data_IF_193131921597
#
_entry.id   IF_193131921597
#
_cell.length_a   1.000
_cell.length_b   1.000
_cell.length_c   1.000
_cell.angle_alpha   90.00
_cell.angle_beta   90.00
_cell.angle_gamma   90.00
#
_symmetry.space_group_name_H-M   'P 1'
#
loop_
_entity.id
_entity.type
_entity.pdbx_description
1 polymer ?
#
# COMPACT_ATOMS: atom_id res chain seq x y z
N UNK A 1 -3.69 3.74 38.39
CA UNK A 1 -3.15 2.09 37.70
C UNK A 1 -2.91 2.21 36.41
N UNK A 2 -1.26 2.36 36.21
CA UNK A 2 -1.24 2.13 34.93
C UNK A 2 -0.35 0.69 34.45
N UNK A 3 -1.07 1.11 33.06
CA UNK A 3 -1.02 -0.11 32.76
C UNK A 3 0.02 -0.60 32.04
N UNK A 4 0.66 -1.91 32.49
CA UNK A 4 1.72 -2.15 32.10
C UNK A 4 1.53 -2.07 30.69
N UNK A 5 2.60 -1.82 30.21
CA UNK A 5 2.67 -1.91 28.62
C UNK A 5 3.20 -3.01 28.00
N UNK A 6 2.58 -4.24 27.75
CA UNK A 6 3.48 -5.39 27.43
C UNK A 6 4.38 -4.99 26.40
N UNK A 7 5.89 -5.70 26.18
CA UNK A 7 6.61 -5.02 24.53
C UNK A 7 5.78 -5.85 23.42
N UNK A 8 6.01 -4.87 22.38
CA UNK A 8 5.57 -5.26 21.63
C UNK A 8 6.08 -6.60 20.66
N UNK A 9 5.36 -7.24 19.98
CA UNK A 9 5.09 -9.20 19.18
C UNK A 9 6.21 -8.14 17.71
N UNK A 10 6.99 -8.98 18.00
CA UNK A 10 7.80 -9.37 16.35
C UNK A 10 6.93 -9.03 15.03
N UNK A 11 5.86 -9.26 15.05
CA UNK A 11 4.85 -8.99 14.46
C UNK A 11 4.17 -7.93 14.61
N UNK A 12 3.89 -7.11 15.63
CA UNK A 12 3.92 -5.71 16.23
C UNK A 12 5.00 -4.65 15.17
N UNK A 13 5.84 -5.05 15.54
CA UNK A 13 7.39 -4.58 15.10
C UNK A 13 7.49 -4.47 13.54
N UNK A 14 7.69 -5.23 12.78
CA UNK A 14 6.95 -5.82 11.50
C UNK A 14 6.26 -4.96 10.57
N UNK A 15 4.59 -5.09 11.65
CA UNK A 15 3.37 -4.06 10.74
C UNK A 15 4.49 -2.51 10.91
N UNK A 16 4.31 -2.26 12.27
CA UNK A 16 4.92 -0.85 12.05
C UNK A 16 6.00 -0.57 11.29
N UNK A 17 6.93 -1.54 10.92
CA UNK A 17 7.58 -1.18 10.03
C UNK A 17 7.48 -1.22 8.38
N UNK A 18 6.71 -2.05 8.24
CA UNK A 18 6.16 -2.05 7.03
C UNK A 18 5.11 -0.90 6.23
N UNK A 19 3.75 -0.89 7.51
CA UNK A 19 2.84 -0.13 7.03
C UNK A 19 2.43 1.14 7.98
N UNK A 20 3.55 1.67 8.66
CA UNK A 20 3.70 2.63 9.66
C UNK A 20 2.59 3.01 10.54
N UNK A 21 2.34 1.73 11.12
CA UNK A 21 1.43 1.66 12.08
C UNK A 21 1.92 2.00 13.38
N UNK A 22 1.14 2.54 14.22
CA UNK A 22 1.99 2.85 15.43
C UNK A 22 0.90 3.08 16.54
N UNK A 23 -0.15 3.51 16.06
CA UNK A 23 -1.61 3.21 17.02
C UNK A 23 -1.82 2.13 17.07
N UNK A 24 -2.56 1.48 18.54
CA UNK A 24 -2.99 0.40 18.78
C UNK A 24 -4.00 -0.45 18.07
N UNK A 25 -4.72 0.95 17.98
CA UNK A 25 -6.51 0.49 16.89
C UNK A 25 -6.29 -0.12 15.57
N UNK A 26 -4.94 0.96 15.34
CA UNK A 26 -4.90 0.55 13.79
C UNK A 26 -3.97 -0.62 13.51
N UNK A 27 -2.71 -1.17 14.51
CA UNK A 27 -2.56 -2.54 14.35
C UNK A 27 -3.26 -3.23 14.55
N UNK A 28 -4.86 -3.28 15.69
CA UNK A 28 -5.43 -4.24 15.80
C UNK A 28 -6.45 -4.93 14.64
N UNK A 29 -6.30 -3.34 13.84
CA UNK A 29 -6.84 -3.38 12.57
C UNK A 29 -6.10 -4.24 11.11
N UNK A 30 -4.68 -4.36 11.03
CA UNK A 30 -3.77 -4.80 10.01
C UNK A 30 -3.82 -6.44 10.98
N UNK A 31 -3.68 -7.08 12.10
CA UNK A 31 -4.10 -8.49 12.66
C UNK A 31 -5.20 -9.33 12.12
N UNK A 32 -6.13 -8.01 11.90
CA UNK A 32 -7.18 -9.10 10.47
C UNK A 32 -7.19 -9.88 9.68
N UNK A 33 -5.94 -9.48 9.09
CA UNK A 33 -5.37 -10.31 7.73
C UNK A 33 -4.00 -11.10 8.56
N UNK A 34 -4.62 -12.30 7.35
CA UNK A 34 -3.55 -13.34 8.02
C UNK A 34 -2.38 -12.60 7.10
N UNK A 35 -1.23 -13.64 7.50
CA UNK A 35 0.04 -13.45 7.02
C UNK A 35 0.22 -13.25 5.67
N UNK A 36 -0.22 -14.40 4.86
CA UNK A 36 -0.40 -14.05 3.19
C UNK A 36 -1.26 -13.07 2.61
N UNK A 37 -1.80 -12.48 3.65
CA UNK A 37 -2.60 -11.11 3.10
C UNK A 37 -1.97 -10.02 3.46
N UNK A 38 -0.87 -9.81 4.62
CA UNK A 38 -0.25 -8.94 4.61
C UNK A 38 1.06 -9.00 3.72
N UNK A 39 1.36 -10.03 3.67
CA UNK A 39 2.66 -10.05 2.48
C UNK A 39 2.26 -9.59 1.42
N UNK A 40 1.30 -10.07 0.76
CA UNK A 40 0.33 -9.22 -0.33
C UNK A 40 -0.20 -8.15 0.06
N UNK A 41 -0.44 -7.05 0.68
CA UNK A 41 -0.55 -6.12 0.91
C UNK A 41 0.97 -4.80 0.71
N UNK A 42 1.60 -5.82 1.66
CA UNK A 42 3.19 -5.07 1.30
C UNK A 42 3.69 -4.78 -0.01
N UNK A 43 3.29 -6.10 -0.96
CA UNK A 43 3.69 -6.01 -2.35
C UNK A 43 2.90 -4.89 -2.78
N UNK A 44 1.75 -4.83 -2.49
CA UNK A 44 0.81 -3.72 -3.55
C UNK A 44 1.36 -2.46 -2.97
N UNK A 45 1.50 -2.35 -1.66
CA UNK A 45 2.39 -0.76 -1.35
C UNK A 45 3.34 -0.56 -2.40
N UNK A 46 4.43 -1.47 -2.78
CA UNK A 46 5.93 -1.27 -3.35
C UNK A 46 5.52 -1.09 -4.62
N UNK A 47 4.38 -1.91 -5.20
CA UNK A 47 4.06 -1.76 -6.81
C UNK A 47 3.01 -0.40 -7.07
N UNK A 48 2.71 0.41 -6.32
CA UNK A 48 1.74 1.28 -6.08
C UNK A 48 0.23 1.60 -6.98
N UNK A 49 0.34 0.43 -8.40
CA UNK A 49 -0.69 0.08 -8.79
C UNK A 49 -0.28 -0.72 -10.32
N UNK A 50 -1.22 -1.58 -10.05
CA UNK A 50 -1.39 -2.94 -11.05
C UNK A 50 -2.54 -3.03 -11.92
N UNK A 51 -2.13 -2.89 -13.08
CA UNK A 51 -3.58 -3.56 -13.87
C UNK A 51 -3.16 -4.98 -13.83
N UNK A 52 -4.09 -5.59 -12.75
CA UNK A 52 -4.44 -7.07 -12.92
C UNK A 52 -4.86 -7.66 -13.45
N UNK A 53 -4.63 -9.12 -14.30
CA UNK A 53 -5.93 -10.06 -14.98
C UNK A 53 -6.11 -11.13 -14.01
N UNK A 54 -7.05 -11.75 -14.00
CA UNK A 54 -8.17 -12.42 -13.43
C UNK A 54 -6.88 -13.94 -13.18
N UNK A 55 -5.74 -14.40 -13.82
CA UNK A 55 -5.12 -15.44 -13.26
C UNK A 55 -3.42 -15.12 -12.86
N UNK A 56 -3.59 -13.60 -12.15
CA UNK A 56 -2.52 -13.32 -11.72
C UNK A 56 -2.43 -12.85 -10.16
N UNK A 57 -1.34 -13.03 -9.42
CA UNK A 57 -1.20 -12.86 -8.24
C UNK A 57 -0.67 -11.50 -7.94
N UNK A 58 -0.88 -10.73 -6.90
CA UNK A 58 0.19 -9.68 -6.52
C UNK A 58 1.54 -10.93 -6.19
N UNK A 59 1.57 -11.63 -5.60
CA UNK A 59 2.68 -12.49 -5.22
C UNK A 59 3.80 -12.60 -5.96
N UNK A 60 3.41 -13.32 -7.43
CA UNK A 60 3.64 -13.39 -8.78
C UNK A 60 4.24 -12.53 -9.55
N UNK A 61 4.51 -11.20 -9.10
CA UNK A 61 4.30 -9.46 -9.86
C UNK A 61 5.78 -9.37 -10.00
N UNK A 62 6.67 -10.26 -10.91
CA UNK A 62 7.88 -9.53 -11.16
C UNK A 62 7.93 -8.02 -11.46
N UNK A 63 9.57 -7.62 -11.34
CA UNK A 63 9.77 -5.96 -11.37
C UNK A 63 9.71 -5.81 -12.34
N UNK A 64 9.96 -6.48 -13.59
CA UNK A 64 10.41 -6.24 -15.09
C UNK A 64 8.96 -6.43 -16.22
N UNK A 65 7.58 -6.43 -15.44
CA UNK A 65 6.37 -6.21 -16.22
C UNK A 65 5.59 -4.54 -15.82
N UNK A 66 6.65 -3.66 -15.17
CA UNK A 66 6.54 -2.09 -14.83
C UNK A 66 6.95 -1.00 -15.75
N UNK A 67 6.34 -1.65 -17.36
CA UNK A 67 5.90 -0.19 -17.94
C UNK A 67 4.80 0.76 -17.90
N UNK A 68 5.88 1.89 -17.17
CA UNK A 68 5.29 3.27 -16.62
C UNK A 68 4.61 3.48 -17.96
N UNK A 69 4.97 3.64 -19.13
CA UNK A 69 4.24 4.55 -20.20
C UNK A 69 2.29 4.06 -20.11
N UNK A 70 1.81 2.98 -19.81
CA UNK A 70 0.28 3.06 -20.11
C UNK A 70 -0.62 3.37 -18.68
N UNK A 71 0.10 3.12 -17.51
CA UNK A 71 -0.58 3.50 -16.40
C UNK A 71 -1.17 4.84 -16.22
N UNK A 72 -0.91 5.99 -16.85
CA UNK A 72 -1.50 7.63 -16.68
C UNK A 72 -2.33 7.01 -18.18
N UNK A 73 -2.60 5.88 -18.79
CA UNK A 73 -3.49 6.27 -19.80
C UNK A 73 -4.61 5.63 -19.90
N UNK A 74 -5.45 4.62 -18.58
CA UNK A 74 -6.53 4.30 -17.95
C UNK A 74 -7.15 4.92 -17.77
N UNK A 75 -8.13 5.97 -17.57
CA UNK A 75 -8.94 7.10 -16.59
C UNK A 75 -9.76 6.35 -15.89
N UNK A 76 -9.99 7.13 -15.04
CA UNK A 76 -10.96 6.83 -13.42
C UNK A 76 -12.43 6.82 -14.62
N UNK A 77 -12.40 7.68 -15.52
CA UNK A 77 -13.98 7.63 -16.20
C UNK A 77 -14.65 6.81 -16.25
N UNK A 78 -13.62 5.74 -16.96
CA UNK A 78 -13.81 4.51 -17.61
C UNK A 78 -14.54 3.29 -16.89
N UNK A 79 -14.35 3.56 -15.42
CA UNK A 79 -14.83 2.61 -14.60
C UNK A 79 -16.25 3.19 -13.47
N UNK A 80 -17.51 3.68 -14.11
CA UNK A 80 -19.01 3.83 -13.67
C UNK A 80 -19.56 2.29 -13.86
N UNK A 81 -18.93 1.96 -12.59
CA UNK A 81 -19.51 0.69 -12.05
C UNK A 81 -20.29 0.87 -10.07
N UNK A 82 -21.49 0.84 -10.14
CA UNK A 82 -21.90 1.37 -8.73
C UNK A 82 -21.26 0.53 -7.46
N UNK A 83 -20.30 -0.61 -7.74
CA UNK A 83 -19.26 -1.35 -6.58
C UNK A 83 -18.19 -0.91 -6.77
N UNK A 84 -17.68 0.63 -7.76
CA UNK A 84 -16.31 1.62 -7.83
C UNK A 84 -16.99 2.85 -7.70
N UNK A 85 -18.29 3.22 -7.61
CA UNK A 85 -18.48 4.67 -7.18
C UNK A 85 -18.04 5.15 -5.52
N UNK A 86 -18.03 4.02 -4.40
CA UNK A 86 -17.72 4.42 -3.67
C UNK A 86 -15.92 4.65 -3.49
N UNK A 87 -15.46 3.96 -4.32
CA UNK A 87 -14.02 4.34 -4.51
C UNK A 87 -13.24 5.67 -5.08
N UNK A 88 -14.59 6.36 -5.64
CA UNK A 88 -14.24 7.79 -6.05
C UNK A 88 -14.93 8.91 -5.48
N UNK A 89 -16.02 8.05 -3.91
CA UNK A 89 -16.36 9.51 -2.86
C UNK A 89 -15.13 9.22 -2.16
N UNK A 90 -14.57 7.65 -1.89
CA UNK A 90 -13.63 7.92 -0.91
C UNK A 90 -12.40 8.69 -1.53
N UNK A 91 -11.78 8.32 -2.75
CA UNK A 91 -10.72 9.05 -3.18
C UNK A 91 -10.49 10.41 -3.48
N UNK A 92 -12.18 11.01 -3.67
CA UNK A 92 -12.01 12.13 -3.73
C UNK A 92 -11.98 12.83 -2.26
N UNK A 93 -12.53 12.15 -1.50
CA UNK A 93 -12.35 12.74 0.51
C UNK A 93 -11.15 12.67 0.72
N UNK A 94 -10.55 11.35 0.47
CA UNK A 94 -9.19 12.01 0.44
C UNK A 94 -7.77 12.57 -0.09
N UNK A 95 -8.67 12.99 -1.21
CA UNK A 95 -7.37 14.17 -2.31
C UNK A 95 -7.87 15.13 -1.66
N UNK A 96 -9.03 15.83 -1.13
CA UNK A 96 -9.58 16.94 0.00
C UNK A 96 -8.57 16.53 0.72
N UNK A 97 -8.21 15.54 1.78
CA UNK A 97 -7.04 15.44 2.64
C UNK A 97 -5.84 15.73 2.40
N UNK A 98 -5.19 15.12 1.43
CA UNK A 98 -4.11 15.00 0.52
C UNK A 98 -3.57 16.72 -0.31
N UNK A 99 -4.89 17.20 -0.27
CA UNK A 99 -4.59 18.75 -0.76
C UNK A 99 -4.08 19.62 0.53
N UNK A 100 -4.00 19.43 1.80
CA UNK A 100 -3.73 19.91 2.79
C UNK A 100 -2.26 19.35 2.93
N UNK A 101 -1.94 18.58 2.51
CA UNK A 101 -0.74 17.92 2.87
C UNK A 101 0.53 18.69 2.72
N UNK A 102 0.60 20.09 1.62
CA UNK A 102 1.76 21.08 1.18
C UNK A 102 1.81 21.87 2.97
N UNK A 103 0.82 22.02 3.98
CA UNK A 103 0.77 22.44 5.19
C UNK A 103 1.75 21.88 6.09
N UNK A 104 2.07 20.61 5.68
CA UNK A 104 3.09 19.72 6.91
C UNK A 104 4.23 19.10 6.26
N UNK A 105 4.33 18.96 4.92
CA UNK A 105 5.47 18.95 4.32
C UNK A 105 6.71 19.96 4.81
N UNK A 106 7.59 19.56 4.75
CA UNK A 106 9.05 20.77 4.98
C UNK A 106 8.83 21.32 3.30
N UNK A 107 8.84 22.51 3.89
CA UNK A 107 9.24 23.98 2.60
C UNK A 107 11.13 23.10 3.25
N UNK A 108 11.34 22.58 2.24
CA UNK A 108 13.04 22.21 2.44
C UNK A 108 13.36 23.73 2.19
N UNK A 109 14.47 24.37 2.82
CA UNK A 109 15.33 25.33 2.97
C UNK A 109 15.41 26.11 1.47
N UNK A 110 14.31 27.13 1.28
CA UNK A 110 14.82 28.18 0.55
C UNK A 110 16.40 28.62 0.72
N UNK A 111 16.81 28.95 -0.54
CA UNK A 111 17.69 29.68 -0.32
C UNK A 111 18.17 30.97 0.07
N UNK A 112 17.50 31.31 1.20
CA UNK A 112 17.34 32.62 2.07
C UNK A 112 18.54 32.51 2.80
N UNK A 113 19.77 32.99 2.58
CA UNK A 113 21.53 32.91 3.07
C UNK A 113 21.38 33.55 4.51
N UNK A 114 20.39 34.10 4.77
CA UNK A 114 20.20 35.08 6.13
C UNK A 114 20.10 33.77 7.49
N UNK A 115 18.62 33.33 7.29
CA UNK A 115 18.02 32.31 8.65
C UNK A 115 19.38 31.26 9.02
N UNK A 116 19.79 31.20 7.63
CA UNK A 116 21.24 29.91 8.54
C UNK A 116 21.57 30.28 9.56
N UNK A 117 22.05 31.21 9.80
CA UNK A 117 23.20 31.64 11.14
C UNK A 117 22.15 31.84 12.86
N UNK A 118 20.74 31.84 12.48
CA UNK A 118 19.74 31.63 13.35
C UNK A 118 19.79 30.18 14.36
N UNK A 119 20.57 30.15 15.76
CA UNK A 119 21.20 28.68 16.51
C UNK A 119 19.54 27.69 16.63
N UNK A 120 18.35 28.28 16.42
CA UNK A 120 17.31 27.82 16.66
C UNK A 120 17.18 27.05 14.59
N UNK A 121 17.20 27.90 14.14
CA UNK A 121 17.12 26.66 12.41
C UNK A 121 18.06 26.08 12.73
N UNK A 122 19.48 25.70 13.06
CA UNK A 122 20.37 24.46 12.76
C UNK A 122 19.44 23.57 14.00
N UNK A 123 19.08 23.64 15.19
CA UNK A 123 17.94 23.01 15.78
C UNK A 123 17.14 22.15 15.03
N UNK A 124 16.24 22.80 14.36
CA UNK A 124 15.52 22.27 13.41
C UNK A 124 15.65 21.54 12.47
N UNK A 125 16.70 22.08 11.66
CA UNK A 125 17.19 21.47 10.20
C UNK A 125 18.34 20.78 10.54
N UNK A 126 18.49 20.36 12.04
CA UNK A 126 20.05 19.71 11.82
C UNK A 126 19.95 18.37 10.96
N UNK A 127 21.30 18.32 9.92
CA UNK A 127 21.35 16.86 8.94
C UNK A 127 21.68 15.61 10.04
N UNK A 128 22.72 16.14 11.01
CA UNK A 128 23.61 15.14 11.60
C UNK A 128 22.38 14.59 12.28
N UNK A 129 20.94 15.12 12.79
CA UNK A 129 20.11 14.44 14.01
C UNK A 129 18.74 14.55 13.93
N UNK A 130 18.45 13.67 13.77
CA UNK A 130 16.67 13.28 14.03
C UNK A 130 15.84 14.01 15.02
N UNK A 131 16.34 13.75 16.14
CA UNK A 131 15.73 14.60 17.32
C UNK A 131 16.24 15.86 18.11
N UNK A 132 15.34 16.60 17.44
CA UNK A 132 14.99 18.48 17.42
C UNK A 132 15.48 18.48 18.98
N UNK A 133 14.85 17.99 19.95
CA UNK A 133 14.96 18.21 21.35
C UNK A 133 16.21 18.00 22.08
N UNK A 134 17.06 16.25 21.67
CA UNK A 134 18.14 16.75 21.87
C UNK A 134 19.22 17.73 21.78
N UNK A 135 19.11 18.61 20.23
CA UNK A 135 19.57 19.69 19.49
C UNK A 135 19.49 20.51 20.22
N UNK A 136 18.25 20.87 20.63
CA UNK A 136 17.75 21.93 21.31
C UNK A 136 18.44 22.30 22.90
N UNK A 137 18.76 20.97 23.19
CA UNK A 137 19.34 21.12 24.89
C UNK A 137 21.10 21.04 24.80
N UNK A 138 21.57 20.84 23.38
CA UNK A 138 22.62 20.97 22.72
C UNK A 138 23.14 22.86 22.67
N UNK A 139 22.14 23.16 22.11
CA UNK A 139 22.10 24.76 21.69
C UNK A 139 21.44 25.66 22.67
N UNK A 140 20.90 25.19 24.14
CA UNK A 140 20.50 25.42 25.14
C UNK A 140 20.47 26.94 25.88
N UNK A 141 21.64 26.93 25.67
CA UNK A 141 22.14 28.45 26.70
C UNK A 141 22.64 29.58 25.83
N UNK A 142 23.16 29.32 24.36
CA UNK A 142 23.11 29.81 22.65
C UNK A 142 21.70 30.47 22.39
N UNK A 143 20.78 29.66 22.92
CA UNK A 143 19.54 29.97 21.83
C UNK A 143 18.53 30.83 22.94
N UNK A 144 18.99 30.99 24.34
CA UNK A 144 18.12 31.29 25.38
C UNK A 144 18.91 33.00 26.14
N UNK A 145 19.72 32.90 25.57
CA UNK A 145 20.97 34.39 25.46
C UNK A 145 19.95 35.06 24.26
N UNK A 146 19.63 34.59 23.51
CA UNK A 146 19.22 35.40 22.11
C UNK A 146 18.19 37.02 22.61
N UNK A 147 18.41 37.90 22.25
CA UNK A 147 17.10 39.15 22.91
C UNK A 147 15.92 38.65 22.19
N UNK A 148 15.03 39.32 23.20
CA UNK A 148 13.64 38.97 22.49
C UNK A 148 13.43 40.06 21.62
N UNK A 149 12.34 39.60 20.57
CA UNK A 149 11.89 40.52 19.20
C UNK A 149 10.97 41.48 19.77
N UNK A 150 11.51 42.97 18.81
CA UNK A 150 11.32 43.88 19.44
C UNK A 150 9.83 44.17 19.31
N UNK A 151 8.51 45.06 20.00
CA UNK A 151 7.47 44.48 19.69
C UNK A 151 7.40 45.49 18.98
N UNK A 152 7.83 46.83 18.71
CA UNK A 152 7.21 47.54 17.68
C UNK A 152 8.44 47.74 15.76
N UNK A 153 7.95 47.63 15.18
CA UNK A 153 7.89 47.83 13.45
C UNK A 153 8.51 48.55 13.17
N UNK A 154 9.30 49.16 13.80
CA UNK A 154 10.04 50.63 13.66
C UNK A 154 11.17 50.39 12.24
N UNK A 155 10.96 50.16 11.28
CA UNK A 155 11.75 50.23 10.46
C UNK A 155 13.29 49.84 10.67
N UNK A 156 13.83 48.64 11.18
CA UNK A 156 14.42 47.44 11.31
C UNK A 156 14.68 47.21 10.09
N UNK A 157 16.12 47.39 9.81
CA UNK A 157 16.76 47.02 8.63
C UNK A 157 17.20 45.37 8.81
N UNK A 158 16.78 44.32 7.45
CA UNK A 158 16.16 42.87 7.62
C UNK A 158 17.31 42.53 8.74
N UNK A 159 18.76 43.06 7.88
CA UNK A 159 19.82 42.41 8.86
C UNK A 159 20.34 42.52 10.41
N UNK A 160 19.18 43.37 11.18
CA UNK A 160 19.46 43.01 12.59
C UNK A 160 18.71 41.96 13.12
N UNK A 161 17.99 41.40 12.12
CA UNK A 161 16.40 40.40 12.71
C UNK A 161 16.84 38.85 12.78
N UNK A 162 18.56 38.71 11.97
CA UNK A 162 18.87 37.86 12.55
C UNK A 162 19.65 37.33 13.35
N UNK A 163 20.43 38.14 14.33
CA UNK A 163 20.44 37.94 15.79
C UNK A 163 19.43 37.69 17.08
N UNK A 164 18.26 38.19 16.83
CA UNK A 164 17.16 38.57 17.83
C UNK A 164 16.14 36.58 17.97
N UNK A 165 15.48 36.37 19.18
CA UNK A 165 15.02 35.07 19.17
C UNK A 165 13.32 35.04 18.14
N UNK A 166 13.46 33.82 17.67
CA UNK A 166 12.54 33.62 16.63
C UNK A 166 11.51 32.27 17.42
N UNK A 167 10.55 32.17 17.49
CA UNK A 167 9.78 30.97 17.93
C UNK A 167 10.12 30.33 16.67
N UNK A 168 10.87 28.61 17.62
CA UNK A 168 10.50 27.82 16.56
C UNK A 168 9.60 27.44 14.99
N UNK A 169 8.63 27.43 15.42
CA UNK A 169 7.33 27.22 14.13
C UNK A 169 7.38 28.55 13.04
N UNK A 170 7.82 29.41 13.36
CA UNK A 170 8.60 30.33 12.35
C UNK A 170 9.42 30.07 10.75
N UNK A 171 10.22 29.30 11.59
CA UNK A 171 11.14 28.61 10.76
C UNK A 171 10.39 27.60 9.96
N UNK A 172 9.61 27.05 10.11
CA UNK A 172 8.75 25.89 9.53
C UNK A 172 7.44 26.71 8.64
N UNK A 173 7.35 28.02 8.96
CA UNK A 173 6.03 28.67 7.33
C UNK A 173 6.95 29.61 6.56
N UNK A 174 8.63 29.74 7.02
CA UNK A 174 8.73 30.45 5.78
C UNK A 174 8.42 31.88 5.79
N UNK A 175 7.75 32.59 6.55
CA UNK A 175 7.02 33.93 6.97
C UNK A 175 7.95 34.04 8.18
N UNK A 176 8.37 35.51 7.63
CA UNK A 176 9.03 36.43 9.05
C UNK A 176 8.06 36.94 9.53
N UNK A 177 8.02 36.62 11.22
CA UNK A 177 7.21 37.40 12.26
C UNK A 177 7.25 38.77 12.29
N UNK A 178 5.73 39.25 11.86
CA UNK A 178 5.34 41.03 11.69
C UNK A 178 5.20 41.56 12.76
N UNK A 179 4.98 40.94 14.07
CA UNK A 179 4.88 41.60 14.95
C UNK A 179 4.83 39.77 15.88
N UNK A 180 4.58 40.34 17.55
CA UNK A 180 4.43 38.94 18.46
C UNK A 180 3.17 38.17 18.36
N UNK A 181 2.23 39.25 17.95
CA UNK A 181 0.92 38.72 17.60
C UNK A 181 0.64 37.00 16.34
N UNK A 182 1.80 37.56 15.65
CA UNK A 182 1.53 36.13 14.50
C UNK A 182 1.64 34.74 14.81
N UNK A 183 2.24 34.75 16.36
CA UNK A 183 2.28 32.98 16.64
C UNK A 183 1.24 32.52 16.47
N UNK A 184 -0.01 33.36 17.47
CA UNK A 184 -1.54 33.08 17.76
C UNK A 184 -2.30 32.74 16.05
N UNK A 185 -1.84 33.99 15.08
CA UNK A 185 -2.18 33.33 14.08
C UNK A 185 -1.93 32.32 13.41
N UNK A 186 -0.69 31.61 13.36
CA UNK A 186 0.09 31.18 12.93
C UNK A 186 -0.67 29.47 13.44
N UNK A 187 -0.66 29.35 14.93
CA UNK A 187 -1.75 28.45 15.47
C UNK A 187 -2.96 27.94 15.09
N UNK A 188 -3.66 29.42 14.93
CA UNK A 188 -5.03 29.20 14.83
C UNK A 188 -5.26 28.79 13.36
N UNK A 189 -4.49 29.46 12.28
CA UNK A 189 -4.10 28.67 11.12
C UNK A 189 -3.92 27.11 10.85
N UNK A 190 -3.08 26.74 11.43
CA UNK A 190 -2.84 25.20 11.61
C UNK A 190 -3.80 24.43 12.11
N UNK A 191 -4.71 24.92 13.14
CA UNK A 191 -5.78 24.28 13.90
C UNK A 191 -7.02 24.25 13.11
N UNK A 192 -7.02 24.93 12.22
CA UNK A 192 -8.14 25.33 11.28
C UNK A 192 -8.13 24.23 10.28
N UNK A 193 -6.92 24.09 9.76
CA UNK A 193 -6.35 22.99 8.66
C UNK A 193 -6.91 21.76 8.91
N UNK A 194 -6.23 21.47 10.50
CA UNK A 194 -6.05 20.04 11.04
C UNK A 194 -7.88 19.73 11.25
N UNK A 195 -8.67 20.76 11.73
CA UNK A 195 -9.98 20.45 12.03
C UNK A 195 -10.64 20.16 10.29
N UNK A 196 -10.19 20.77 9.42
CA UNK A 196 -10.68 20.75 8.22
C UNK A 196 -9.88 19.35 7.56
N UNK A 197 -8.88 19.13 7.90
CA UNK A 197 -8.16 17.37 7.23
C UNK A 197 -9.20 16.37 8.25
N UNK A 198 -9.19 16.64 9.77
CA UNK A 198 -9.77 15.18 10.13
C UNK A 198 -11.54 15.38 10.00
N UNK A 199 -12.07 16.21 9.35
CA UNK A 199 -13.59 16.18 8.82
C UNK A 199 -13.68 15.14 7.96
N UNK A 200 -12.83 15.86 7.45
CA UNK A 200 -12.39 14.72 5.53
C UNK A 200 -11.80 13.50 5.51
N UNK A 201 -10.95 13.48 6.92
CA UNK A 201 -10.86 11.95 6.86
C UNK A 201 -12.42 11.17 7.90
N UNK A 202 -12.78 11.59 8.52
CA UNK A 202 -14.10 11.02 8.90
C UNK A 202 -15.23 10.80 8.19
N UNK A 203 -15.07 11.50 7.29
CA UNK A 203 -15.86 11.02 5.76
C UNK A 203 -15.33 10.14 4.98
N UNK A 204 -14.37 10.05 4.55
CA UNK A 204 -13.84 8.60 4.10
C UNK A 204 -13.74 7.74 5.37
N UNK A 205 -13.10 7.84 6.33
CA UNK A 205 -13.68 6.40 7.01
C UNK A 205 -14.93 6.17 6.91
N UNK A 206 -16.31 6.96 7.44
CA UNK A 206 -17.59 6.15 7.34
C UNK A 206 -18.11 5.85 6.00
N UNK A 207 -17.54 6.52 4.56
CA UNK A 207 -17.25 5.84 3.19
C UNK A 207 -17.37 4.56 3.41
N UNK A 208 -15.48 4.29 3.66
CA UNK A 208 -15.12 2.58 3.64
C UNK A 208 -15.62 1.74 4.72
N UNK A 209 -16.73 1.78 5.91
CA UNK A 209 -17.61 1.77 6.63
C UNK A 209 -18.94 0.79 6.21
N UNK A 210 -19.29 1.84 5.37
CA UNK A 210 -21.14 1.67 4.80
C UNK A 210 -20.72 0.88 3.87
N UNK A 211 -19.87 1.15 3.08
CA UNK A 211 -19.16 0.14 2.07
C UNK A 211 -18.03 -1.19 1.83
N UNK A 212 -17.92 -1.66 3.21
CA UNK A 212 -17.36 -2.81 3.74
C UNK A 212 -17.08 -4.18 2.62
N UNK A 213 -18.36 -4.63 2.70
CA UNK A 213 -18.51 -5.72 1.55
C UNK A 213 -18.73 -5.72 0.38
N UNK A 214 -18.57 -4.44 -0.03
CA UNK A 214 -18.09 -4.34 -1.76
C UNK A 214 -16.56 -3.96 -2.01
N UNK A 215 -15.69 -4.23 -1.21
CA UNK A 215 -13.88 -3.82 -0.83
C UNK A 215 -13.41 -4.88 -0.85
N UNK A 216 -12.24 -4.91 -1.59
CA UNK A 216 -10.70 -6.15 -1.18
C UNK A 216 -10.57 -5.49 0.56
N UNK A 217 -10.72 -6.72 1.02
CA UNK A 217 -10.58 -6.78 2.52
C UNK A 217 -9.03 -6.59 2.58
N UNK A 218 -8.17 -6.32 2.19
CA UNK A 218 -6.97 -6.27 2.78
C UNK A 218 -6.55 -4.19 1.89
N UNK A 219 -7.26 -4.02 1.32
CA UNK A 219 -7.13 -2.72 0.43
C UNK A 219 -8.14 -1.96 1.62
N UNK A 220 -9.08 -2.07 2.28
CA UNK A 220 -9.97 -1.87 3.02
C UNK A 220 -9.52 -1.61 4.46
N UNK A 221 -8.41 -2.81 4.74
CA UNK A 221 -7.73 -2.62 6.44
C UNK A 221 -6.86 -1.10 5.66
N UNK A 222 -6.07 -1.81 4.68
CA UNK A 222 -4.82 -0.61 4.23
C UNK A 222 -5.44 0.72 4.48
N UNK A 223 -6.55 0.98 3.88
CA UNK A 223 -7.17 2.24 3.57
C UNK A 223 -7.55 3.17 5.12
N UNK A 224 -8.75 2.13 5.87
CA UNK A 224 -8.96 2.18 7.16
C UNK A 224 -7.74 3.04 8.14
N UNK A 225 -6.67 1.68 8.36
CA UNK A 225 -5.66 2.06 8.75
C UNK A 225 -4.85 3.38 9.37
N UNK A 226 -4.65 3.34 7.77
CA UNK A 226 -3.92 4.64 7.01
C UNK A 226 -4.80 6.13 7.48
N UNK A 227 -5.84 6.00 7.75
CA UNK A 227 -6.37 6.87 8.05
C UNK A 227 -6.59 7.08 9.15
N UNK A 228 -7.32 6.24 9.95
CA UNK A 228 -7.04 6.11 11.72
C UNK A 228 -5.81 6.58 11.74
N UNK A 229 -4.27 6.29 11.57
CA UNK A 229 -3.44 6.88 11.89
C UNK A 229 -2.91 8.33 11.60
N UNK A 230 -3.54 9.18 10.74
CA UNK A 230 -3.28 10.23 10.21
C UNK A 230 -4.10 11.16 11.46
N UNK A 231 -5.37 10.32 11.05
CA UNK A 231 -6.19 11.02 12.70
C UNK A 231 -5.95 11.35 13.76
N UNK A 232 -5.25 10.35 14.36
CA UNK A 232 -4.79 9.69 15.68
C UNK A 232 -3.77 10.91 15.58
N UNK A 233 -2.96 11.07 14.75
CA UNK A 233 -1.78 12.04 14.71
C UNK A 233 -2.13 14.00 14.94
N UNK A 234 -3.32 13.93 14.12
CA UNK A 234 -3.84 15.30 13.98
C UNK A 234 -4.29 15.68 14.87
N UNK A 235 -5.02 14.47 15.93
CA UNK A 235 -5.59 14.96 16.90
C UNK A 235 -4.45 15.07 18.07
N UNK A 236 -3.72 14.31 18.17
CA UNK A 236 -2.54 14.97 19.19
C UNK A 236 -1.63 15.82 18.78
N UNK A 237 -1.61 16.30 17.49
CA UNK A 237 -0.94 17.61 17.26
C UNK A 237 -2.23 18.96 17.73
N UNK A 238 -3.25 18.74 17.24
CA UNK A 238 -4.67 19.87 17.86
C UNK A 238 -4.11 19.97 19.62
N UNK A 239 -4.20 18.73 20.15
CA UNK A 239 -4.19 19.02 21.76
C UNK A 239 -2.68 19.89 21.97
N UNK A 240 -1.48 19.28 20.97
CA UNK A 240 -0.46 20.08 21.25
C UNK A 240 -0.84 21.20 20.60
N UNK A 241 -1.13 21.96 20.33
CA UNK A 241 -1.54 23.39 19.33
C UNK A 241 -2.52 23.89 20.65
N UNK A 242 -3.05 23.57 21.08
CA UNK A 242 -4.00 23.97 22.21
C UNK A 242 -3.26 24.51 23.62
N UNK A 243 -2.67 23.60 24.16
CA UNK A 243 -0.98 23.22 24.86
C UNK A 243 -0.45 24.83 24.92
N UNK A 244 -0.51 24.91 23.76
CA UNK A 244 0.78 25.89 22.87
C UNK A 244 0.04 27.49 23.11
N UNK A 245 -1.05 27.13 22.91
CA UNK A 245 -2.10 28.84 22.76
C UNK A 245 -2.51 29.10 24.43
N UNK A 246 -2.82 27.96 24.93
CA UNK A 246 -2.50 28.01 26.72
C UNK A 246 -1.76 29.40 26.87
N UNK A 247 -0.57 29.04 26.87
CA UNK A 247 0.67 30.03 26.79
C UNK A 247 0.80 30.73 26.01
N UNK A 248 0.09 31.56 24.84
CA UNK A 248 0.32 33.01 24.61
C UNK A 248 -0.79 33.60 25.06
N UNK A 249 -1.96 33.02 25.94
CA UNK A 249 -2.90 33.99 26.80
C UNK A 249 -2.34 34.38 27.87
N UNK A 250 -1.76 33.58 28.49
CA UNK A 250 -0.49 33.94 29.68
C UNK A 250 0.21 34.62 29.50
N UNK A 251 1.24 35.08 28.24
CA UNK A 251 1.99 35.38 28.31
C UNK A 251 2.10 37.27 27.33
N UNK A 252 0.31 37.79 27.42
CA UNK A 252 0.58 39.09 26.72
C UNK A 252 0.79 40.45 27.93
N UNK A 253 1.50 39.79 29.04
CA UNK A 253 1.94 41.09 29.93
C UNK A 253 3.13 41.05 29.77
N UNK A 254 4.52 41.06 29.10
CA UNK A 254 5.76 41.40 28.67
C UNK A 254 7.05 41.05 29.66
N UNK A 255 6.54 40.19 30.50
CA UNK A 255 7.43 39.47 31.20
C UNK A 255 7.92 37.79 31.41
N UNK A 256 8.27 37.23 30.27
CA UNK A 256 8.32 36.04 30.45
C UNK A 256 9.91 35.64 31.22
N UNK A 257 9.86 34.71 32.42
CA UNK A 257 10.66 34.63 32.82
C UNK A 257 11.57 33.29 31.69
N UNK A 258 12.90 32.96 31.90
CA UNK A 258 13.94 32.11 31.22
C UNK A 258 13.38 30.74 30.84
N UNK A 259 12.18 30.41 32.47
CA UNK A 259 11.96 28.96 32.17
C UNK A 259 10.95 28.94 30.83
N UNK A 260 9.65 30.14 31.36
CA UNK A 260 8.60 30.23 30.64
C UNK A 260 8.90 30.65 28.93
N UNK A 261 10.23 31.02 28.80
CA UNK A 261 10.47 31.01 27.36
C UNK A 261 11.02 29.54 26.53
N UNK A 262 11.75 28.99 27.48
CA UNK A 262 12.46 28.00 27.71
C UNK A 262 10.56 26.69 27.42
N UNK A 263 9.97 26.85 28.21
CA UNK A 263 8.50 26.17 28.22
C UNK A 263 8.21 26.32 26.59
N UNK A 264 7.81 27.41 26.31
CA UNK A 264 7.50 27.94 24.84
C UNK A 264 8.01 27.43 23.63
N UNK A 265 9.57 26.85 23.97
CA UNK A 265 10.13 26.72 22.79
C UNK A 265 9.99 25.13 23.04
N UNK A 266 10.03 24.52 24.09
CA UNK A 266 9.78 23.13 23.72
C UNK A 266 8.42 22.78 23.08
N UNK A 267 7.52 23.05 23.45
CA UNK A 267 6.41 23.15 23.01
C UNK A 267 6.00 23.55 21.22
N UNK A 268 6.90 24.24 21.01
CA UNK A 268 7.21 24.75 19.56
C UNK A 268 7.73 23.72 18.84
N UNK A 269 8.58 23.21 19.43
CA UNK A 269 9.39 22.05 18.88
C UNK A 269 9.17 20.68 19.08
N UNK A 270 7.85 20.23 19.93
CA UNK A 270 6.90 19.44 20.15
C UNK A 270 5.94 19.36 19.10
N UNK A 271 5.35 20.31 18.79
CA UNK A 271 4.44 20.58 17.28
C UNK A 271 5.35 20.14 16.29
N UNK A 272 6.65 20.67 15.91
CA UNK A 272 7.09 20.25 14.63
C UNK A 272 7.58 19.05 14.81
N UNK A 273 7.90 18.57 15.36
CA UNK A 273 8.01 17.11 15.79
C UNK A 273 6.60 16.08 15.32
N UNK A 274 5.76 16.35 15.59
CA UNK A 274 4.36 16.25 15.40
C UNK A 274 3.97 16.15 14.18
N UNK A 275 4.12 17.42 13.47
CA UNK A 275 4.01 17.79 11.59
C UNK A 275 4.97 16.98 11.27
N UNK A 276 6.45 16.58 11.79
CA UNK A 276 6.85 16.03 11.09
C UNK A 276 6.14 14.27 11.43
N UNK A 277 5.90 13.74 11.90
CA UNK A 277 4.79 12.73 11.98
C UNK A 277 3.48 12.50 10.48
N UNK A 278 2.89 13.85 11.02
CA UNK A 278 1.56 13.60 10.44
C UNK A 278 2.13 13.51 8.81
N UNK A 279 3.21 14.60 8.68
CA UNK A 279 3.66 14.54 7.17
C UNK A 279 3.91 13.09 6.43
N UNK A 280 4.32 12.20 7.44
CA UNK A 280 4.79 11.28 7.25
C UNK A 280 3.56 9.98 6.76
N UNK A 281 2.21 10.46 7.55
CA UNK A 281 1.04 9.72 7.82
C UNK A 281 0.47 10.22 6.32
N UNK A 282 0.59 11.77 6.02
CA UNK A 282 0.08 12.07 4.96
C UNK A 282 0.70 11.18 3.51
N UNK A 283 1.68 10.81 3.07
CA UNK A 283 2.54 9.97 2.81
C UNK A 283 2.38 8.82 2.59
N UNK A 284 2.04 8.43 3.77
CA UNK A 284 1.52 6.77 3.55
C UNK A 284 0.10 6.76 2.81
N UNK A 285 -0.68 7.49 3.65
CA UNK A 285 -2.14 7.63 3.05
C UNK A 285 -2.22 7.65 1.23
N UNK A 286 -1.51 8.67 1.07
CA UNK A 286 -1.62 9.10 -0.35
C UNK A 286 -0.53 8.01 -1.10
N UNK A 287 -0.27 6.76 -0.43
CA UNK A 287 0.80 5.80 -1.01
C UNK A 287 -0.49 4.52 -1.04
N UNK A 288 -1.54 4.74 -0.05
CA UNK A 288 -2.43 4.11 -0.03
C UNK A 288 -3.67 4.31 -1.35
N UNK A 289 -3.90 5.98 -1.15
CA UNK A 289 -4.67 6.04 -2.42
C UNK A 289 -4.40 5.69 -3.80
N UNK A 290 -3.03 5.55 -3.93
CA UNK A 290 -2.97 4.48 -5.60
C UNK A 290 -3.36 3.39 -5.36
N UNK A 291 -3.25 2.54 -3.82
CA UNK A 291 -3.73 1.15 -4.49
C UNK A 291 -5.42 1.17 -4.40
N UNK A 292 -5.53 2.28 -3.83
CA UNK A 292 -7.07 2.08 -3.68
C UNK A 292 -7.72 2.94 -5.01
N UNK A 293 -7.24 3.09 -5.65
CA UNK A 293 -7.76 3.67 -7.31
C UNK A 293 -8.41 2.09 -7.77
N UNK A 294 -9.70 1.94 -8.85
CA UNK A 294 -10.37 1.36 -9.12
C UNK A 294 -10.12 0.60 -9.85
N UNK A 295 -8.67 1.15 -10.67
CA UNK A 295 -7.98 0.09 -11.21
C UNK A 295 -7.28 -1.28 -11.21
N UNK A 296 -7.21 -1.28 -10.01
CA UNK A 296 -6.72 -1.85 -8.74
C UNK A 296 -7.84 -3.66 -8.51
N UNK A 297 -8.70 -3.01 -8.24
CA UNK A 297 -9.69 -4.11 -7.90
C UNK A 297 -10.55 -4.77 -8.93
N UNK A 298 -10.60 -4.05 -10.44
CA UNK A 298 -11.34 -4.38 -11.40
C UNK A 298 -9.83 -5.59 -12.76
N UNK A 299 -10.46 -6.79 -13.13
CA UNK A 299 -9.79 -7.28 -13.42
C UNK A 299 -9.51 -6.60 -15.34
N UNK A 300 -8.68 -6.73 -15.97
CA UNK A 300 -8.77 -6.18 -17.39
C UNK A 300 -10.19 -6.95 -18.21
N UNK A 301 -10.03 -7.97 -17.98
CA UNK A 301 -11.25 -8.88 -18.16
C UNK A 301 -12.79 -8.18 -17.70
N UNK A 302 -13.03 -7.91 -16.87
CA UNK A 302 -13.88 -7.17 -16.12
C UNK A 302 -14.50 -5.81 -16.63
N UNK A 303 -13.20 -5.29 -16.88
CA UNK A 303 -13.15 -4.04 -17.30
C UNK A 303 -13.58 -3.99 -18.81
N UNK A 304 -13.08 -5.04 -19.86
CA UNK A 304 -13.04 -4.95 -20.88
C UNK A 304 -14.97 -5.03 -21.24
N UNK A 305 -15.38 -6.13 -20.13
CA UNK A 305 -16.49 -6.62 -20.02
C UNK A 305 -18.08 -5.11 -20.23
N UNK A 306 -17.16 -4.44 -19.29
CA UNK A 306 -18.07 -2.50 -18.56
C UNK A 306 -17.98 -1.46 -19.58
N UNK A 307 -16.70 -1.82 -20.43
CA UNK A 307 -16.61 -0.96 -21.43
C UNK A 307 -17.31 -1.45 -22.53
N UNK A 308 -17.44 -2.83 -22.96
CA UNK A 308 -18.25 -3.05 -24.36
C UNK A 308 -19.79 -2.90 -23.70
N UNK A 309 -20.19 -3.38 -22.41
CA UNK A 309 -21.47 -3.41 -22.57
C UNK A 309 -22.02 -1.67 -21.98
N UNK A 310 -21.21 -0.78 -22.08
CA UNK A 310 -21.15 0.70 -21.98
C UNK A 310 -21.69 1.14 -23.26
N UNK A 311 -20.63 0.83 -24.28
CA UNK A 311 -20.74 1.54 -25.84
C UNK A 311 -22.32 0.92 -26.56
N UNK A 312 -22.56 -0.34 -25.62
CA UNK A 312 -23.53 -0.54 -26.49
C UNK A 312 -25.17 -0.60 -25.90
N UNK A 313 -24.76 0.61 -24.99
CA UNK A 313 -26.29 0.94 -24.09
C UNK A 313 -25.79 2.63 -24.38
N UNK A 314 -24.96 3.10 -24.69
CA UNK A 314 -25.53 4.65 -24.50
C UNK A 314 -25.41 5.01 -25.62
N UNK A 315 -26.78 4.71 -26.38
CA UNK A 315 -27.65 4.88 -27.84
C UNK A 315 -27.85 6.37 -28.23
N UNK A 316 -27.76 7.37 -26.80
CA UNK A 316 -28.16 8.97 -26.61
C UNK A 316 -26.85 9.76 -26.22
N UNK A 317 -25.64 9.28 -26.23
CA UNK A 317 -24.44 9.89 -25.99
C UNK A 317 -23.28 10.94 -26.47
N UNK A 318 -23.17 12.32 -26.17
CA UNK A 318 -22.01 12.59 -27.28
C UNK A 318 -21.38 11.67 -27.83
N UNK A 319 -20.83 12.24 -29.02
CA UNK A 319 -20.09 11.24 -30.22
C UNK A 319 -18.95 10.88 -29.23
N UNK A 320 -18.35 11.78 -28.45
CA UNK A 320 -16.95 12.41 -28.11
C UNK A 320 -16.55 11.09 -27.35
N UNK A 321 -17.75 10.89 -26.25
CA UNK A 321 -17.31 9.86 -24.75
C UNK A 321 -17.31 9.15 -26.02
N UNK A 322 -18.19 8.68 -26.72
CA UNK A 322 -17.93 6.98 -26.80
C UNK A 322 -17.24 6.85 -27.74
N UNK A 323 -16.27 7.56 -28.34
CA UNK A 323 -14.88 7.60 -29.03
C UNK A 323 -13.84 7.35 -27.89
N UNK A 324 -13.51 8.11 -26.51
CA UNK A 324 -13.10 8.01 -25.44
C UNK A 324 -13.21 6.58 -25.15
N UNK A 325 -14.79 6.19 -24.62
CA UNK A 325 -15.05 4.46 -24.36
C UNK A 325 -14.13 3.82 -25.62
N UNK A 326 -14.28 3.70 -26.55
CA UNK A 326 -13.96 2.68 -27.56
C UNK A 326 -12.18 2.69 -27.63
N UNK A 327 -11.67 3.65 -27.04
CA UNK A 327 -10.19 4.47 -27.16
C UNK A 327 -9.89 3.63 -25.86
N UNK A 328 -10.27 3.18 -24.79
CA UNK A 328 -10.08 2.73 -23.65
C UNK A 328 -10.26 1.47 -23.63
N UNK A 329 -11.24 1.13 -23.97
CA UNK A 329 -11.55 -0.74 -24.53
C UNK A 329 -10.36 -0.88 -25.69
N UNK A 330 -10.01 -0.13 -26.88
CA UNK A 330 -8.82 -0.94 -27.34
C UNK A 330 -7.73 -0.57 -26.38
N UNK A 331 -7.25 0.14 -25.96
CA UNK A 331 -5.55 0.25 -25.13
C UNK A 331 -5.96 -1.06 -23.93
N UNK A 332 -7.49 -1.02 -23.47
CA UNK A 332 -7.29 -2.17 -22.07
C UNK A 332 -7.27 -3.96 -22.90
N UNK A 333 -7.80 -3.89 -24.04
CA UNK A 333 -7.81 -5.20 -25.15
C UNK A 333 -5.94 -5.41 -25.35
N UNK A 334 -5.49 -4.19 -26.00
CA UNK A 334 -4.28 -5.02 -26.30
C UNK A 334 -3.17 -4.87 -24.73
N UNK A 335 -3.09 -4.45 -23.70
CA UNK A 335 -2.43 -4.35 -22.54
C UNK A 335 -2.91 -6.27 -22.00
N UNK A 336 -3.96 -6.46 -22.37
CA UNK A 336 -4.55 -7.92 -21.73
C UNK A 336 -3.86 -8.62 -22.41
N UNK A 337 -4.20 -8.70 -24.10
CA UNK A 337 -3.89 -9.78 -24.80
C UNK A 337 -1.65 -9.56 -24.67
N UNK A 338 -0.79 -8.75 -24.43
CA UNK A 338 0.13 -8.87 -23.48
C UNK A 338 0.55 -9.51 -22.73
N UNK A 339 0.18 -9.06 -21.68
CA UNK A 339 0.18 -9.78 -20.74
C UNK A 339 -0.24 -11.38 -20.31
N UNK A 340 -1.27 -11.68 -21.26
CA UNK A 340 -1.73 -12.85 -20.91
C UNK A 340 -1.00 -13.86 -22.06
N UNK A 341 0.08 -12.98 -23.53
CA UNK A 341 1.01 -14.04 -23.27
C UNK A 341 2.36 -13.93 -22.64
N UNK A 342 3.03 -13.14 -22.22
CA UNK A 342 4.22 -12.96 -21.13
C UNK A 342 3.44 -14.57 -19.66
N UNK A 343 1.97 -14.55 -19.58
CA UNK A 343 1.81 -15.30 -18.49
C UNK A 343 1.65 -16.63 -18.89
N UNK A 344 1.03 -16.64 -20.39
CA UNK A 344 1.42 -17.96 -20.69
C UNK A 344 2.58 -18.50 -20.88
N UNK A 345 3.86 -17.95 -21.55
CA UNK A 345 5.01 -18.29 -21.58
C UNK A 345 5.46 -18.54 -19.75
N UNK A 346 5.51 -17.77 -19.09
CA UNK A 346 6.06 -17.89 -17.87
C UNK A 346 4.73 -19.09 -17.28
N UNK A 347 3.97 -19.41 -17.53
CA UNK A 347 3.10 -20.55 -16.40
C UNK A 347 3.49 -21.69 -17.58
N UNK A 348 3.96 -21.66 -18.74
CA UNK A 348 4.35 -23.05 -19.52
C UNK A 348 5.73 -23.35 -19.22
N UNK A 349 6.52 -21.93 -18.97
CA UNK A 349 7.96 -22.55 -18.04
C UNK A 349 7.79 -23.07 -16.67
N UNK A 350 7.18 -22.68 -16.12
CA UNK A 350 6.78 -23.34 -14.38
C UNK A 350 6.61 -24.99 -14.73
N UNK A 351 5.58 -25.17 -15.63
CA UNK A 351 5.37 -26.29 -15.53
C UNK A 351 6.67 -27.45 -15.82
N UNK A 352 7.42 -27.26 -17.17
CA UNK A 352 8.48 -27.40 -17.33
C UNK A 352 9.34 -27.95 -16.13
N UNK A 353 9.58 -26.80 -16.06
CA UNK A 353 10.44 -26.70 -14.28
C UNK A 353 10.18 -27.57 -13.16
N UNK A 354 8.77 -27.83 -13.26
CA UNK A 354 7.72 -28.40 -11.88
C UNK A 354 7.84 -30.03 -12.06
N UNK A 355 8.06 -30.16 -13.75
CA UNK A 355 7.44 -31.92 -13.94
C UNK A 355 9.17 -32.36 -14.17
N UNK A 356 9.93 -31.13 -14.14
CA UNK A 356 11.36 -31.60 -14.37
C UNK A 356 11.77 -32.53 -12.80
N UNK A 357 11.19 -31.67 -11.74
CA UNK A 357 11.63 -31.80 -10.28
C UNK A 357 10.95 -33.52 -9.97
N UNK A 358 9.95 -34.55 -10.80
CA UNK A 358 9.75 -35.62 -10.51
C UNK A 358 9.85 -36.44 -12.14
N UNK A 359 11.06 -35.98 -12.72
CA UNK A 359 11.32 -36.73 -13.96
C UNK A 359 10.72 -36.99 -14.67
N UNK A 360 9.63 -36.24 -15.30
CA UNK A 360 8.79 -36.21 -16.31
C UNK A 360 8.73 -34.68 -17.50
N UNK A 361 10.02 -34.53 -17.34
CA UNK A 361 10.63 -33.29 -18.12
C UNK A 361 10.21 -33.61 -19.82
N UNK A 362 10.05 -35.01 -20.03
CA UNK A 362 10.31 -35.31 -21.47
C UNK A 362 8.81 -35.19 -22.01
N UNK A 363 7.82 -35.44 -21.13
CA UNK A 363 5.69 -35.01 -21.33
C UNK A 363 6.02 -33.40 -21.71
N UNK A 364 7.04 -32.75 -21.41
CA UNK A 364 6.59 -31.71 -21.60
C UNK A 364 6.99 -31.00 -23.43
N UNK A 365 6.07 -30.64 -24.19
CA UNK A 365 6.28 -30.26 -25.40
C UNK A 365 6.16 -29.06 -25.87
N UNK A 366 6.70 -28.56 -26.48
CA UNK A 366 6.77 -26.86 -26.78
C UNK A 366 5.79 -26.29 -27.68
N UNK A 367 5.02 -27.19 -27.93
CA UNK A 367 4.11 -26.72 -29.20
C UNK A 367 2.62 -26.35 -28.17
N UNK A 368 1.30 -26.32 -29.37
CA UNK A 368 0.13 -25.52 -28.85
C UNK A 368 -0.52 -26.97 -27.51
N UNK A 369 0.29 -28.40 -28.00
CA UNK A 369 -0.33 -29.39 -27.03
C UNK A 369 0.68 -29.82 -26.12
N UNK A 370 1.20 -29.14 -25.67
CA UNK A 370 2.46 -28.87 -24.67
C UNK A 370 2.79 -30.04 -23.55
N UNK A 371 1.11 -30.95 -23.25
CA UNK A 371 1.08 -31.98 -22.67
C UNK A 371 -0.12 -32.77 -23.17
N UNK A 372 0.65 -34.01 -23.30
CA UNK A 372 -0.32 -35.36 -24.36
C UNK A 372 -1.34 -35.61 -23.43
N UNK A 373 -2.84 -35.82 -24.18
CA UNK A 373 -3.97 -36.13 -23.84
C UNK A 373 -4.14 -37.27 -22.77
N UNK A 374 -3.12 -38.28 -23.18
CA UNK A 374 -2.69 -39.83 -22.21
C UNK A 374 -1.97 -39.18 -21.05
N UNK A 375 -0.91 -38.48 -21.37
CA UNK A 375 -0.06 -37.95 -19.78
C UNK A 375 -1.34 -36.93 -18.81
N UNK A 376 -2.27 -36.28 -19.04
CA UNK A 376 -3.46 -35.62 -18.66
C UNK A 376 -4.05 -36.65 -18.05
N UNK A 377 -5.06 -37.91 -19.03
CA UNK A 377 -5.18 -39.23 -18.61
C UNK A 377 -4.61 -39.97 -16.97
N UNK A 378 -3.57 -40.02 -17.62
CA UNK A 378 -2.75 -40.78 -16.43
C UNK A 378 -2.61 -39.92 -15.38
N UNK A 379 -2.02 -38.66 -15.00
CA UNK A 379 -1.84 -37.74 -13.92
C UNK A 379 -3.33 -37.46 -13.00
N UNK A 380 -4.57 -37.56 -14.06
CA UNK A 380 -5.52 -37.40 -13.07
C UNK A 380 -5.99 -38.73 -12.29
N UNK A 381 -5.54 -40.18 -13.04
CA UNK A 381 -5.54 -41.15 -12.32
C UNK A 381 -4.64 -41.15 -11.25
N UNK A 382 -3.25 -40.57 -11.20
CA UNK A 382 -2.83 -41.11 -10.06
C UNK A 382 -2.82 -39.65 -8.80
N UNK A 383 -2.97 -38.73 -9.05
CA UNK A 383 -4.27 -38.00 -8.15
C UNK A 383 -4.88 -38.41 -7.99
N UNK A 384 -5.76 -39.15 -7.96
CA UNK A 384 -7.17 -39.89 -7.34
C UNK A 384 -6.40 -41.20 -6.34
N UNK A 385 -5.68 -41.85 -7.21
CA UNK A 385 -4.30 -43.34 -6.46
C UNK A 385 -4.18 -42.42 -5.11
N UNK A 386 -3.27 -41.51 -5.43
CA UNK A 386 -2.99 -40.63 -4.22
C UNK A 386 -4.10 -40.39 -3.03
N UNK A 387 -4.77 -39.62 -3.61
CA UNK A 387 -6.01 -38.95 -2.69
C UNK A 387 -6.71 -40.24 -2.14
N UNK A 388 -7.16 -41.37 -2.25
CA UNK A 388 -8.21 -42.81 -2.33
C UNK A 388 -6.93 -43.44 -1.05
N UNK A 389 -5.53 -43.11 -1.61
CA UNK A 389 -4.66 -43.90 -0.66
C UNK A 389 -4.40 -43.62 1.05
N UNK A 390 -5.29 -42.43 1.02
CA UNK A 390 -4.76 -41.81 2.29
C UNK A 390 -6.43 -42.10 3.33
N UNK A 391 -7.10 -42.58 2.47
CA UNK A 391 -8.62 -42.74 3.02
C UNK A 391 -8.52 -43.99 3.81
N UNK A 392 -8.94 -44.03 5.09
CA UNK A 392 -9.45 -44.99 5.63
C UNK A 392 -9.75 -46.29 4.90
N UNK A 393 -9.22 -47.37 5.67
CA UNK A 393 -9.40 -48.57 4.73
C UNK A 393 -10.97 -49.38 4.86
N UNK A 394 -11.52 -49.02 4.15
CA UNK A 394 -12.89 -49.84 3.54
C UNK A 394 -12.80 -50.85 2.24
N UNK A 395 -13.74 -51.78 1.93
CA UNK A 395 -14.13 -52.53 1.20
C UNK A 395 -14.71 -51.35 -0.28
N UNK A 396 -14.68 -50.45 -0.25
CA UNK A 396 -15.48 -49.49 -1.06
C UNK A 396 -14.41 -48.61 -1.78
N UNK A 397 -13.18 -48.69 -0.67
CA UNK A 397 -11.80 -47.67 -1.44
C UNK A 397 -10.84 -49.02 -1.61
N UNK A 398 -10.49 -49.95 -1.27
CA UNK A 398 -10.00 -51.29 -2.33
C UNK A 398 -10.30 -51.41 -3.14
N UNK A 399 -12.26 -51.71 -3.54
CA UNK A 399 -12.61 -52.30 -4.51
C UNK A 399 -12.15 -50.47 -5.97
N UNK A 400 -12.02 -49.24 -5.53
CA UNK A 400 -11.63 -48.17 -6.56
C UNK A 400 -10.09 -48.11 -6.81
N UNK A 401 -9.66 -48.69 -5.90
CA UNK A 401 -8.33 -48.60 -5.94
C UNK A 401 -7.85 -50.08 -6.71
N UNK A 402 -8.92 -51.12 -6.87
CA UNK A 402 -8.67 -52.38 -7.95
C UNK A 402 -9.16 -52.01 -9.19
N UNK A 403 -9.65 -50.46 -9.17
CA UNK A 403 -9.99 -50.30 -10.74
C UNK A 403 -9.06 -50.26 -12.14
N UNK A 404 -8.64 -50.81 -13.13
CA UNK A 404 -8.09 -51.04 -13.96
C UNK A 404 -7.98 -49.95 -14.98
N UNK A 405 -8.56 -48.93 -14.78
CA UNK A 405 -8.53 -47.25 -14.93
C UNK A 405 -7.45 -46.59 -14.15
N UNK A 406 -7.20 -47.15 -13.16
CA UNK A 406 -6.23 -46.59 -12.21
C UNK A 406 -4.72 -47.44 -12.54
N UNK A 407 -4.87 -48.05 -13.18
CA UNK A 407 -3.23 -48.86 -13.92
C UNK A 407 -2.70 -47.94 -15.22
N UNK A 408 -3.64 -46.69 -15.52
CA UNK A 408 -3.49 -45.54 -16.04
C UNK A 408 -1.93 -44.77 -15.50
N UNK A 409 -2.17 -44.26 -14.50
CA UNK A 409 -1.30 -44.04 -13.84
C UNK A 409 0.37 -44.86 -13.05
N UNK A 410 -0.15 -45.90 -13.52
CA UNK A 410 1.49 -46.89 -13.40
C UNK A 410 2.29 -46.07 -14.84
N UNK A 411 1.44 -45.55 -15.53
CA UNK A 411 2.71 -44.93 -16.77
C UNK A 411 3.75 -43.73 -16.27
N UNK A 412 3.22 -43.32 -15.28
CA UNK A 412 3.94 -41.71 -14.56
C UNK A 412 4.81 -42.50 -13.03
N UNK A 413 4.05 -43.22 -12.46
CA UNK A 413 4.67 -43.72 -11.69
C UNK A 413 6.02 -44.48 -12.26
N UNK A 414 6.15 -45.14 -13.21
CA UNK A 414 7.18 -45.85 -13.68
C UNK A 414 8.34 -44.91 -14.38
N UNK A 415 7.66 -43.52 -14.83
CA UNK A 415 8.81 -42.39 -15.32
C UNK A 415 9.08 -41.91 -14.01
N UNK A 416 8.69 -41.48 -13.02
CA UNK A 416 8.87 -41.10 -11.86
C UNK A 416 10.38 -41.58 -10.83
N UNK A 417 9.84 -42.79 -10.72
CA UNK A 417 10.72 -43.63 -10.38
C UNK A 417 11.00 -45.48 -10.90
N UNK A 418 12.12 -45.23 -12.40
CA UNK A 418 12.01 -46.21 -13.68
C UNK A 418 13.29 -47.18 -12.71
N UNK A 419 14.14 -47.40 -11.26
CA UNK A 419 14.92 -47.95 -11.02
C UNK A 419 14.50 -49.08 -9.33
N UNK A 420 13.16 -48.88 -9.53
CA UNK A 420 12.28 -49.24 -8.18
C UNK A 420 11.61 -50.83 -8.40
N UNK A 421 11.92 -51.56 -9.52
CA UNK A 421 11.61 -52.77 -9.38
C UNK A 421 11.99 -53.73 -8.26
N UNK A 422 13.27 -53.61 -8.08
CA UNK A 422 13.78 -54.57 -7.04
C UNK A 422 14.71 -53.58 -5.91
N UNK A 423 13.83 -52.60 -5.25
CA UNK A 423 14.40 -51.78 -4.21
C UNK A 423 13.48 -51.41 -2.86
N UNK A 424 13.09 -52.27 -2.19
CA UNK A 424 12.08 -51.77 -1.69
C UNK A 424 12.25 -50.52 0.03
N UNK A 425 13.33 -50.36 -0.14
CA UNK A 425 14.08 -49.33 1.17
C UNK A 425 14.36 -48.01 0.71
N UNK A 426 14.60 -47.47 -0.53
CA UNK A 426 15.11 -46.28 -0.92
C UNK A 426 13.72 -45.31 -1.05
N UNK A 427 14.32 -43.77 0.01
CA UNK A 427 13.05 -42.85 0.21
C UNK A 427 12.76 -42.11 -1.21
N UNK A 428 11.01 -43.00 -1.57
CA UNK A 428 10.38 -42.58 -2.12
C UNK A 428 10.23 -41.14 -2.21
N UNK A 429 10.29 -39.89 -2.96
CA UNK A 429 9.64 -38.57 -2.78
C UNK A 429 8.50 -38.63 -2.57
N UNK A 430 7.72 -38.07 -1.48
CA UNK A 430 6.65 -38.39 -1.12
C UNK A 430 5.41 -38.18 -1.38
N UNK A 431 4.61 -38.70 -1.70
CA UNK A 431 3.40 -38.58 -2.83
C UNK A 431 2.60 -37.53 -2.64
N UNK A 432 2.56 -36.63 -0.88
CA UNK A 432 2.34 -35.24 -1.00
C UNK A 432 2.84 -34.50 -2.07
N UNK A 433 4.32 -34.33 -2.28
CA UNK A 433 4.97 -33.99 -3.03
C UNK A 433 4.98 -33.93 -4.57
N UNK A 434 4.55 -35.08 -5.09
CA UNK A 434 4.12 -35.95 -6.15
C UNK A 434 2.81 -35.18 -6.52
N UNK A 435 1.90 -35.11 -5.68
CA UNK A 435 0.08 -34.45 -5.82
C UNK A 435 0.43 -33.32 -6.10
N UNK A 436 1.18 -32.24 -5.03
CA UNK A 436 0.93 -30.99 -4.97
C UNK A 436 1.79 -30.51 -6.23
N UNK A 437 3.10 -31.02 -6.77
CA UNK A 437 3.45 -30.83 -8.19
C UNK A 437 2.08 -31.16 -9.49
N UNK A 438 1.57 -32.19 -9.38
CA UNK A 438 1.04 -32.58 -10.50
C UNK A 438 -0.66 -31.46 -10.48
N UNK A 439 -1.16 -31.40 -9.53
CA UNK A 439 -2.00 -29.97 -9.31
C UNK A 439 -1.64 -29.29 -9.56
N UNK A 440 -0.51 -28.27 -9.25
CA UNK A 440 -0.30 -27.20 -9.77
C UNK A 440 0.16 -27.05 -11.29
N UNK A 441 0.53 -28.02 -11.86
CA UNK A 441 0.72 -28.25 -13.38
C UNK A 441 -0.97 -28.37 -13.90
N UNK A 442 -2.01 -29.18 -13.61
CA UNK A 442 -3.28 -29.73 -13.89
C UNK A 442 -3.89 -28.16 -13.54
N UNK A 443 -3.92 -27.20 -12.96
CA UNK A 443 -4.30 -25.50 -12.58
C UNK A 443 -3.42 -24.72 -13.61
N UNK A 444 -2.17 -24.63 -13.48
CA UNK A 444 -1.77 -23.85 -14.50
C UNK A 444 -2.23 -24.29 -16.22
N UNK A 445 -2.33 -25.70 -16.09
CA UNK A 445 -2.99 -25.70 -17.88
C UNK A 445 -4.11 -25.29 -17.96
N UNK A 446 -4.93 -25.43 -17.31
CA UNK A 446 -6.03 -25.20 -17.15
C UNK A 446 -6.32 -23.58 -17.67
N UNK A 447 -5.69 -22.82 -16.53
CA UNK A 447 -5.63 -21.27 -16.41
C UNK A 447 -5.16 -20.74 -17.73
N UNK A 448 -3.76 -21.59 -18.72
CA UNK A 448 -3.60 -21.51 -20.22
C UNK A 448 -4.52 -21.46 -21.24
N UNK A 449 -5.24 -22.42 -20.77
CA UNK A 449 -6.50 -22.54 -21.75
C UNK A 449 -7.04 -21.55 -21.87
N UNK A 450 -8.09 -20.95 -20.70
CA UNK A 450 -8.82 -20.49 -20.69
C UNK A 450 -7.95 -18.44 -21.13
N UNK A 451 -6.78 -18.50 -20.66
CA UNK A 451 -6.04 -17.39 -21.27
C UNK A 451 -6.28 -17.38 -22.96
N UNK A 452 -5.85 -18.42 -23.27
CA UNK A 452 -5.72 -18.53 -25.00
C UNK A 452 -7.25 -18.72 -25.87
N UNK A 453 -8.20 -19.02 -24.52
CA UNK A 453 -9.55 -19.02 -25.43
C UNK A 453 -10.53 -17.39 -25.56
N UNK A 454 -9.59 -16.52 -24.05
CA UNK A 454 -9.85 -15.29 -24.17
C UNK A 454 -9.00 -14.44 -25.22
N UNK A 455 -7.68 -14.85 -25.69
CA UNK A 455 -6.86 -14.13 -26.26
C UNK A 455 -7.83 -14.39 -27.98
N UNK A 456 -8.52 -15.20 -28.02
CA UNK A 456 -9.24 -15.77 -29.28
C UNK A 456 -10.34 -14.41 -29.61
N UNK A 457 -11.05 -14.48 -28.66
CA UNK A 457 -12.05 -13.25 -28.59
C UNK A 457 -12.08 -11.74 -28.55
N UNK A 458 -11.04 -11.03 -28.37
CA UNK A 458 -10.02 -10.04 -28.49
C UNK A 458 -9.52 -9.70 -30.05
N UNK A 459 -9.27 -10.52 -30.86
CA UNK A 459 -9.15 -10.02 -31.80
C UNK A 459 -10.58 -9.89 -32.61
#
# INVERSE_FOLDING_TARGET
MDKILLPPTLQDLSIKTIFGAENKAALDQIKQLSMKEIIGAAVLIKIKEVNLVKYESVLDLEIDDRSADYRNKLSYHDCNVDELCYLSEWNSSVNDVIKLHHLFSEYSATEHSHIYNNPMYDVIYNKNSTNIIKNYHEKRDEILSLPDMPSSVATINDSIRDEDYHDPLYFKQGTYPKNNNSISNTLIFINNNISSATKALEKSMSILEEKFFQSNKQAYILAKTSSMELNHYLLVLKESLIKRDDLCDEYINFFCSIKEKEMSIIRSLEIIMLMRKVDSKFRGLKNISYIMKSINFMTMEDRIESLKSRISSNSKTEHDKIRLLTSSLSLTSYLLKRKYHNLITRKKARIKNLLEKINLSEEYKSDENFLAPTFIESMNMLLKKISLSREPKSDKRDKELLNHDLDKASYILKKISPDNEDRTDQNLIEPVFIENILESVKKMRTEIKEMEMTLSTLD
#
